data_IF_732703510021
#
_entry.id   IF_732703510021
#
_cell.length_a   1.000
_cell.length_b   1.000
_cell.length_c   1.000
_cell.angle_alpha   90.00
_cell.angle_beta   90.00
_cell.angle_gamma   90.00
#
_symmetry.space_group_name_H-M   'P 1'
#
loop_
_entity.id
_entity.type
_entity.pdbx_description
1 polymer ?
#
# COMPACT_ATOMS: atom_id res chain seq x y z
N UNK A 1 -21.80 30.96 -33.98
CA UNK A 1 -21.38 32.87 -34.05
C UNK A 1 -20.80 32.90 -32.77
N UNK A 2 -19.64 33.00 -32.32
CA UNK A 2 -18.45 33.80 -31.47
C UNK A 2 -18.64 33.28 -30.63
N UNK A 3 -16.97 32.00 -29.67
CA UNK A 3 -16.00 32.96 -29.66
C UNK A 3 -15.58 33.80 -28.54
N UNK A 4 -14.95 33.10 -27.59
CA UNK A 4 -14.18 33.80 -26.74
C UNK A 4 -13.55 33.02 -25.50
N UNK A 5 -12.15 32.97 -26.34
CA UNK A 5 -11.05 32.94 -25.35
C UNK A 5 -10.55 33.77 -24.78
N UNK A 6 -10.39 33.24 -23.40
CA UNK A 6 -9.13 34.03 -22.53
C UNK A 6 -8.48 33.46 -21.48
N UNK A 7 -6.95 33.49 -22.21
CA UNK A 7 -6.01 32.74 -21.66
C UNK A 7 -5.55 33.67 -20.42
N UNK A 8 -5.44 33.16 -19.23
CA UNK A 8 -4.65 34.14 -18.45
C UNK A 8 -3.07 33.55 -17.70
N UNK A 9 -2.03 33.74 -18.67
CA UNK A 9 -0.52 33.38 -18.00
C UNK A 9 -0.58 34.18 -16.89
N UNK A 10 0.18 33.46 -15.68
CA UNK A 10 1.14 34.49 -15.43
C UNK A 10 1.67 33.14 -14.36
N UNK A 11 2.96 33.58 -14.97
CA UNK A 11 4.47 33.59 -15.18
C UNK A 11 4.69 34.20 -13.74
N UNK A 12 5.65 33.83 -12.47
CA UNK A 12 6.65 34.41 -11.30
C UNK A 12 7.29 33.57 -11.42
N UNK A 13 8.74 33.96 -11.43
CA UNK A 13 9.83 33.91 -11.89
C UNK A 13 10.45 33.81 -10.77
N UNK A 14 11.81 32.81 -10.26
CA UNK A 14 13.04 33.01 -8.94
C UNK A 14 12.89 33.23 -7.90
N UNK A 15 13.12 31.86 -7.66
CA UNK A 15 14.64 32.37 -6.19
C UNK A 15 15.69 31.46 -5.90
N UNK A 16 16.71 31.40 -6.62
CA UNK A 16 17.68 30.26 -6.62
C UNK A 16 18.67 30.72 -5.47
N UNK A 17 17.74 30.17 -4.09
CA UNK A 17 18.75 30.25 -3.31
C UNK A 17 19.84 28.93 -3.16
N UNK A 18 20.84 29.98 -3.13
CA UNK A 18 22.04 29.51 -3.16
C UNK A 18 23.00 28.60 -1.78
N UNK A 19 22.71 27.66 -1.34
CA UNK A 19 23.88 27.06 -0.21
C UNK A 19 25.17 27.01 -0.45
N UNK A 20 25.45 28.28 0.40
CA UNK A 20 27.12 28.42 0.61
C UNK A 20 27.60 27.57 1.21
N UNK A 21 28.45 26.55 1.03
CA UNK A 21 28.76 25.07 1.87
C UNK A 21 30.03 25.83 3.16
N UNK A 22 29.81 25.63 4.15
CA UNK A 22 30.82 25.91 4.94
C UNK A 22 31.92 24.82 5.58
N UNK A 23 32.62 24.50 4.99
CA UNK A 23 33.76 24.01 5.45
C UNK A 23 33.95 24.16 6.66
N UNK A 24 33.61 23.37 7.62
CA UNK A 24 33.88 23.20 9.66
C UNK A 24 35.15 22.64 9.51
N UNK A 25 35.91 22.75 10.53
CA UNK A 25 36.89 21.85 11.36
C UNK A 25 36.77 20.39 11.09
N UNK A 26 37.46 19.53 11.07
CA UNK A 26 37.73 17.96 11.24
C UNK A 26 37.06 17.68 12.71
N UNK A 27 36.02 17.23 12.52
CA UNK A 27 34.99 16.96 13.70
C UNK A 27 36.08 15.69 14.65
N UNK A 28 36.03 15.37 15.46
CA UNK A 28 36.46 14.12 16.28
C UNK A 28 36.13 12.27 15.72
N UNK A 29 37.29 12.00 16.11
CA UNK A 29 37.36 10.61 15.57
C UNK A 29 35.65 10.06 15.80
N UNK A 30 34.85 9.23 14.67
CA UNK A 30 34.13 8.73 14.85
C UNK A 30 33.88 7.78 15.46
N UNK A 31 32.90 7.51 16.35
CA UNK A 31 32.76 6.34 17.50
C UNK A 31 32.85 5.08 16.85
N UNK A 32 33.45 3.78 17.89
CA UNK A 32 33.23 2.86 17.10
C UNK A 32 31.71 2.14 16.50
N UNK A 33 31.44 1.86 15.30
CA UNK A 33 29.96 1.63 14.94
C UNK A 33 29.54 0.33 15.63
N UNK A 34 28.45 0.90 16.55
CA UNK A 34 27.66 -0.14 17.58
C UNK A 34 27.31 -1.27 16.90
N UNK A 35 27.33 -2.03 17.86
CA UNK A 35 26.23 -3.48 17.08
C UNK A 35 24.96 -3.03 16.95
N UNK A 36 24.96 -3.83 15.60
CA UNK A 36 23.44 -3.23 14.67
C UNK A 36 22.62 -3.61 15.63
N UNK A 37 21.64 -2.83 15.74
CA UNK A 37 20.51 -2.90 16.37
C UNK A 37 19.79 -3.77 15.72
N UNK A 38 18.38 -4.50 15.92
CA UNK A 38 17.60 -5.01 14.36
C UNK A 38 17.34 -4.04 14.55
N UNK A 39 16.52 -4.03 13.04
CA UNK A 39 15.83 -2.91 12.19
C UNK A 39 14.47 -2.42 12.51
N UNK A 40 14.44 -2.00 13.62
CA UNK A 40 12.86 -1.46 14.31
C UNK A 40 12.52 -0.64 13.07
N UNK A 41 12.80 0.05 12.66
CA UNK A 41 12.04 0.80 11.28
C UNK A 41 11.43 0.29 10.84
N UNK A 42 10.08 0.75 10.21
CA UNK A 42 8.95 0.43 9.80
C UNK A 42 8.92 -0.86 8.30
N UNK A 43 10.11 -0.53 7.90
CA UNK A 43 10.38 -1.40 6.70
C UNK A 43 10.96 -2.69 7.56
N UNK A 44 11.83 -3.04 8.81
CA UNK A 44 12.36 -4.06 9.19
C UNK A 44 11.01 -4.40 9.55
N UNK A 45 9.89 -3.80 10.64
CA UNK A 45 8.83 -4.66 11.01
C UNK A 45 7.50 -5.46 10.08
N UNK A 46 7.30 -4.77 8.65
CA UNK A 46 6.83 -5.25 8.05
C UNK A 46 7.22 -6.03 6.86
N UNK A 47 8.66 -6.22 6.84
CA UNK A 47 9.17 -6.43 6.03
C UNK A 47 8.81 -5.71 3.86
N UNK A 48 9.50 -6.78 3.44
CA UNK A 48 9.59 -5.99 1.76
C UNK A 48 7.52 -5.77 1.26
N UNK A 49 7.52 -5.33 0.12
CA UNK A 49 6.47 -5.17 -0.62
C UNK A 49 6.10 -6.51 -0.94
N UNK A 50 5.11 -7.26 -0.38
CA UNK A 50 4.54 -8.48 -1.32
C UNK A 50 4.62 -8.79 -2.32
N UNK A 51 5.60 -9.43 -3.04
CA UNK A 51 5.58 -9.47 -4.56
C UNK A 51 4.60 -10.48 -4.92
N UNK A 52 3.86 -11.74 -4.43
CA UNK A 52 3.27 -12.78 -5.01
C UNK A 52 1.84 -12.05 -3.75
N UNK A 53 1.62 -10.79 -3.46
CA UNK A 53 0.24 -11.09 -2.49
C UNK A 53 -1.13 -11.33 -3.36
N UNK A 54 -1.22 -10.84 -4.94
CA UNK A 54 -1.80 -11.40 -5.52
C UNK A 54 -2.66 -13.05 -5.24
N UNK A 55 -1.31 -13.57 -5.28
CA UNK A 55 -1.66 -15.27 -5.14
C UNK A 55 -1.51 -15.44 -4.05
N UNK A 56 -1.21 -15.02 -2.96
CA UNK A 56 -1.70 -15.39 -1.24
C UNK A 56 -2.80 -15.12 -0.56
N UNK A 57 -3.69 -13.79 -1.82
CA UNK A 57 -4.64 -14.00 -1.19
C UNK A 57 -5.87 -14.25 -1.48
N UNK A 58 -5.50 -14.87 -3.51
CA UNK A 58 -6.27 -15.79 -4.03
C UNK A 58 -6.40 -17.33 -2.99
N UNK A 59 -5.43 -17.57 -2.91
CA UNK A 59 -5.46 -18.92 -2.01
C UNK A 59 -6.05 -18.99 -0.62
N UNK A 60 -5.97 -18.06 0.04
CA UNK A 60 -6.61 -17.43 1.35
C UNK A 60 -7.77 -17.10 1.67
N UNK A 61 -8.91 -16.80 -0.20
CA UNK A 61 -10.17 -15.74 -0.26
C UNK A 61 -11.17 -16.90 0.26
N UNK A 62 -11.23 -18.47 0.52
CA UNK A 62 -12.13 -18.52 0.90
C UNK A 62 -12.22 -18.63 2.70
N UNK A 63 -11.39 -18.74 3.12
CA UNK A 63 -11.18 -17.99 4.72
C UNK A 63 -11.61 -16.72 5.08
N UNK A 64 -11.33 -15.91 4.14
CA UNK A 64 -11.44 -14.36 4.12
C UNK A 64 -12.86 -13.56 4.05
N UNK A 65 -13.40 -14.42 3.24
CA UNK A 65 -15.06 -14.00 2.91
C UNK A 65 -15.68 -15.45 2.71
N UNK A 66 -15.73 -16.59 3.13
CA UNK A 66 -16.22 -17.89 2.93
C UNK A 66 -16.52 -18.90 1.33
N UNK A 67 -17.04 -17.85 0.81
CA UNK A 67 -17.25 -18.68 -0.30
C UNK A 67 -17.21 -17.69 -1.77
N UNK A 68 -15.85 -17.59 -2.10
CA UNK A 68 -15.73 -16.56 -3.13
C UNK A 68 -16.39 -16.49 -4.42
N UNK A 69 -16.73 -17.59 -4.91
CA UNK A 69 -17.87 -18.29 -6.09
C UNK A 69 -18.85 -16.82 -5.75
N UNK A 70 -19.49 -17.05 -4.38
CA UNK A 70 -20.54 -16.15 -4.06
C UNK A 70 -20.29 -14.38 -4.04
N UNK A 71 -19.29 -14.03 -4.61
CA UNK A 71 -18.95 -12.85 -4.19
C UNK A 71 -18.97 -11.98 -5.47
N UNK A 72 -19.08 -12.50 -6.86
CA UNK A 72 -19.48 -12.01 -7.72
C UNK A 72 -17.82 -11.76 -8.09
N UNK A 73 -17.96 -10.05 -9.25
CA UNK A 73 -16.95 -9.64 -9.52
C UNK A 73 -15.72 -9.21 -8.39
N UNK A 74 -14.83 -9.50 -8.42
CA UNK A 74 -13.79 -9.12 -7.51
C UNK A 74 -12.60 -8.26 -8.21
N UNK A 75 -12.52 -6.87 -7.04
CA UNK A 75 -11.46 -6.18 -7.68
C UNK A 75 -10.57 -6.46 -6.10
N UNK A 76 -9.10 -5.85 -6.61
CA UNK A 76 -8.01 -5.44 -5.84
C UNK A 76 -7.30 -4.71 -5.66
N UNK A 77 -6.44 -4.09 -4.47
CA UNK A 77 -5.65 -2.80 -4.82
C UNK A 77 -4.40 -3.07 -4.40
N UNK A 78 -3.50 -2.06 -4.88
CA UNK A 78 -1.90 -2.10 -5.07
C UNK A 78 -1.55 -2.43 -3.53
N UNK A 79 -0.63 -3.21 -2.95
CA UNK A 79 -0.24 -3.00 -1.30
C UNK A 79 0.45 -1.44 -1.05
N UNK A 80 -0.44 -1.13 0.04
CA UNK A 80 0.07 0.03 0.48
C UNK A 80 0.58 0.27 2.43
N UNK A 81 1.43 1.02 2.55
CA UNK A 81 1.97 1.06 4.10
C UNK A 81 0.64 1.26 4.98
N UNK A 82 0.57 0.43 5.91
CA UNK A 82 -0.17 0.73 6.68
C UNK A 82 0.09 0.21 8.57
N UNK A 83 -0.30 1.74 9.13
CA UNK A 83 0.00 1.69 10.89
C UNK A 83 -1.09 0.25 11.27
N UNK A 84 -1.11 -0.86 11.12
CA UNK A 84 -1.71 -1.94 11.74
C UNK A 84 -1.38 -1.93 13.42
N UNK A 85 -2.45 -2.64 14.34
CA UNK A 85 -2.50 -2.63 15.55
C UNK A 85 -1.52 -3.73 16.21
N UNK A 86 -0.58 -4.73 14.72
CA UNK A 86 0.15 -5.45 15.80
C UNK A 86 1.55 -4.60 14.77
N UNK A 87 1.65 -3.73 14.83
CA UNK A 87 2.97 -2.75 14.05
C UNK A 87 2.57 -2.42 13.04
N UNK A 88 3.79 -2.24 12.18
CA UNK A 88 3.70 -1.63 10.30
C UNK A 88 3.39 -3.06 9.19
N UNK A 89 2.20 -2.80 8.73
CA UNK A 89 2.82 -3.91 7.95
C UNK A 89 2.13 -3.06 6.39
N UNK A 90 1.92 -4.18 5.45
CA UNK A 90 1.47 -3.77 4.21
C UNK A 90 -0.43 -3.84 4.39
N UNK A 91 -1.03 -3.26 3.55
CA UNK A 91 -2.53 -3.40 3.34
C UNK A 91 -3.12 -3.71 1.95
N UNK A 92 -3.81 -4.39 1.67
CA UNK A 92 -4.46 -4.47 0.60
C UNK A 92 -5.52 -4.41 0.22
N UNK A 93 -6.51 -3.91 0.06
CA UNK A 93 -7.84 -4.33 -0.26
C UNK A 93 -8.40 -4.96 -1.28
N UNK A 94 -9.36 -5.50 -0.84
CA UNK A 94 -10.61 -6.83 -1.82
C UNK A 94 -11.94 -6.04 -1.74
N UNK A 95 -12.29 -5.53 -3.06
CA UNK A 95 -13.62 -5.21 -2.90
C UNK A 95 -14.55 -6.56 -3.80
N UNK A 96 -15.67 -6.60 -3.59
CA UNK A 96 -17.08 -7.71 -3.80
C UNK A 96 -17.76 -6.79 -4.04
N UNK A 97 -18.60 -6.92 -5.11
CA UNK A 97 -19.56 -6.48 -5.52
C UNK A 97 -21.12 -7.70 -6.22
N UNK A 98 -20.86 -8.15 -5.33
CA UNK A 98 -21.98 -9.41 -5.75
C UNK A 98 -23.56 -8.82 -5.02
N UNK A 99 -23.57 -7.72 -3.97
CA UNK A 99 -24.83 -7.34 -2.98
C UNK A 99 -25.12 -5.81 -3.85
N UNK A 100 -25.95 -5.55 -3.01
CA UNK A 100 -26.70 -3.96 -3.45
C UNK A 100 -25.46 -3.23 -2.74
N UNK A 101 -25.17 -3.38 -1.81
CA UNK A 101 -23.80 -2.63 -1.46
C UNK A 101 -22.67 -3.18 -1.56
N UNK A 102 -21.63 -2.73 -2.31
CA UNK A 102 -20.26 -3.50 -2.31
C UNK A 102 -19.42 -3.34 -0.86
N UNK A 103 -18.80 -4.63 -0.77
CA UNK A 103 -17.97 -5.33 -0.01
C UNK A 103 -16.63 -5.07 -0.17
N UNK A 104 -15.64 -4.20 1.48
CA UNK A 104 -14.66 -4.10 1.39
C UNK A 104 -14.03 -5.25 2.23
N UNK A 105 -12.95 -5.40 1.93
CA UNK A 105 -12.18 -6.36 2.86
C UNK A 105 -10.66 -5.65 3.03
N UNK A 106 -10.29 -6.12 3.67
CA UNK A 106 -8.93 -4.97 4.42
C UNK A 106 -7.93 -6.30 4.98
N UNK A 107 -6.78 -6.30 4.29
CA UNK A 107 -6.01 -7.71 4.33
C UNK A 107 -4.71 -7.18 5.01
N UNK A 108 -4.12 -7.04 5.88
CA UNK A 108 -2.94 -7.39 5.96
C UNK A 108 -2.10 -7.97 6.29
N UNK A 109 -0.46 -7.59 5.32
CA UNK A 109 0.32 -8.81 5.73
C UNK A 109 1.70 -8.02 6.28
N UNK A 110 2.62 -9.11 6.97
CA UNK A 110 4.20 -8.72 7.35
C UNK A 110 4.65 -9.56 6.89
N UNK A 111 5.77 -9.61 6.36
CA UNK A 111 6.86 -10.96 5.99
C UNK A 111 6.08 -11.55 4.86
N UNK A 112 5.63 -11.18 4.00
CA UNK A 112 4.56 -11.66 2.85
C UNK A 112 3.74 -13.00 3.34
N UNK A 113 3.36 -12.89 4.36
CA UNK A 113 2.22 -13.39 5.67
C UNK A 113 1.43 -12.20 5.96
N UNK A 114 -0.51 -13.45 5.60
CA UNK A 114 -1.39 -12.42 6.43
C UNK A 114 -1.43 -12.39 7.59
N UNK A 115 -1.57 -11.43 8.30
CA UNK A 115 -1.21 -11.31 9.62
C UNK A 115 -2.53 -10.82 10.25
N UNK A 116 -3.72 -10.41 9.31
CA UNK A 116 -5.35 -9.96 9.49
C UNK A 116 -5.95 -9.81 8.32
N UNK A 117 -7.45 -10.56 8.31
CA UNK A 117 -8.07 -9.94 7.17
C UNK A 117 -9.32 -10.38 8.14
N UNK A 118 -10.41 -8.78 7.11
CA UNK A 118 -11.22 -8.34 8.14
C UNK A 118 -12.44 -7.65 7.22
N UNK A 119 -13.63 -7.39 7.40
CA UNK A 119 -14.60 -6.51 6.28
C UNK A 119 -13.91 -4.82 6.98
N UNK A 120 -13.79 -4.13 6.01
CA UNK A 120 -12.69 -2.67 6.35
C UNK A 120 -13.54 -1.95 7.26
N UNK A 121 -13.06 -1.12 7.60
CA UNK A 121 -13.46 -0.04 8.29
C UNK A 121 -13.33 1.38 7.86
N UNK A 122 -13.68 2.39 8.02
CA UNK A 122 -13.66 3.73 7.73
C UNK A 122 -12.00 3.61 7.74
N UNK A 123 -11.81 3.36 8.86
CA UNK A 123 -9.95 3.70 9.23
C UNK A 123 -8.77 3.03 8.10
N UNK A 124 -9.38 2.13 7.18
CA UNK A 124 -8.49 1.31 6.42
C UNK A 124 -8.59 2.35 4.92
N UNK A 125 -9.15 3.39 4.68
CA UNK A 125 -9.34 3.80 3.83
C UNK A 125 -9.83 3.00 2.03
N UNK A 126 -10.57 1.85 2.55
CA UNK A 126 -10.27 0.92 1.68
C UNK A 126 -11.56 1.52 -0.05
N UNK A 127 -12.16 2.63 0.53
CA UNK A 127 -13.29 2.84 -0.48
C UNK A 127 -12.76 4.18 -1.05
N UNK A 128 -11.32 4.51 -1.08
CA UNK A 128 -10.83 5.34 -1.41
C UNK A 128 -9.67 5.13 -2.48
N UNK A 129 -9.91 3.96 -2.43
CA UNK A 129 -8.27 3.37 -3.35
C UNK A 129 -8.80 2.89 -4.52
N UNK A 130 -7.75 3.03 -5.38
CA UNK A 130 -7.95 2.44 -6.75
C UNK A 130 -7.62 0.96 -6.71
N UNK A 131 -8.72 -0.02 -7.79
CA UNK A 131 -9.19 -1.01 -7.76
C UNK A 131 -8.62 -1.42 -9.03
N UNK A 132 -7.95 -2.65 -9.32
CA UNK A 132 -7.57 -3.86 -10.58
C UNK A 132 -8.87 -5.00 -10.67
N UNK A 133 -8.80 -5.19 -11.73
CA UNK A 133 -9.70 -6.48 -11.36
C UNK A 133 -8.74 -7.62 -11.06
N UNK A 134 -9.37 -8.24 -10.31
CA UNK A 134 -8.83 -10.01 -9.43
C UNK A 134 -9.22 -10.82 -9.91
N UNK A 135 -9.17 -11.51 -10.89
CA UNK A 135 -9.02 -13.39 -11.23
C UNK A 135 -8.45 -14.02 -10.18
N UNK A 136 -9.49 -14.16 -8.81
CA UNK A 136 -8.60 -15.17 -8.02
C UNK A 136 -8.37 -16.45 -8.47
N UNK A 137 -9.33 -17.10 -9.29
CA UNK A 137 -8.92 -18.36 -9.95
C UNK A 137 -8.04 -18.83 -10.30
N UNK A 138 -7.81 -17.92 -11.65
CA UNK A 138 -6.27 -17.86 -11.94
C UNK A 138 -4.76 -17.67 -10.87
N UNK A 139 -4.77 -16.59 -10.47
CA UNK A 139 -4.29 -16.20 -9.24
C UNK A 139 -3.79 -17.19 -8.49
N UNK A 140 -4.64 -17.94 -7.90
CA UNK A 140 -4.47 -19.20 -7.08
C UNK A 140 -3.65 -20.54 -7.56
N UNK A 141 -3.78 -20.36 -9.06
CA UNK A 141 -3.28 -21.83 -10.09
C UNK A 141 -1.61 -21.48 -9.98
N UNK A 142 -1.67 -20.43 -10.33
CA UNK A 142 -0.29 -19.37 -10.29
C UNK A 142 1.11 -20.13 -8.89
N UNK A 143 0.30 -20.23 -7.63
CA UNK A 143 1.06 -20.75 -6.97
C UNK A 143 1.34 -22.47 -6.90
N UNK A 144 0.99 -23.03 -7.62
CA UNK A 144 1.25 -24.21 -7.86
C UNK A 144 1.89 -24.61 -8.84
#
# INVERSE_FOLDING_TARGET
>A
MRATTLTILLALAMALGGCTSMSGPPGPPAPPPLPSLPDLSPSGIAGPEPAAYRAIIAVSLSSIMGNPERAGALQITQPRRFPSLKGPAWIVCVKSSHWPVPRHYAIEFQHSRIVSSRLSVVLDHCELQSYAPFDWASEAGRVQ
#
